data_IF_593818231278
#
_entry.id   IF_593818231278
#
_cell.length_a   1.000
_cell.length_b   1.000
_cell.length_c   1.000
_cell.angle_alpha   90.00
_cell.angle_beta   90.00
_cell.angle_gamma   90.00
#
_symmetry.space_group_name_H-M   'P 1'
#
loop_
_entity.id
_entity.type
_entity.pdbx_description
1 polymer ?
#
# COMPACT_ATOMS: atom_id res chain seq x y z
N UNK A 1 -52.76 -36.90 -9.41
CA UNK A 1 -52.76 -36.82 -10.69
C UNK A 1 -51.77 -35.53 -10.56
N UNK A 2 -50.80 -36.07 -11.37
CA UNK A 2 -49.82 -35.44 -12.41
C UNK A 2 -49.96 -33.45 -12.54
N UNK A 3 -48.80 -33.06 -12.45
CA UNK A 3 -47.27 -32.72 -13.15
C UNK A 3 -46.88 -31.55 -12.72
N UNK A 4 -46.08 -30.61 -12.71
CA UNK A 4 -44.87 -30.90 -13.03
C UNK A 4 -43.63 -30.16 -12.21
N UNK A 5 -42.36 -31.06 -12.12
CA UNK A 5 -41.28 -30.42 -11.64
C UNK A 5 -40.64 -29.63 -12.74
N UNK A 6 -39.99 -28.50 -12.52
CA UNK A 6 -38.78 -27.89 -13.03
C UNK A 6 -37.83 -27.26 -12.71
N UNK A 7 -36.61 -28.25 -12.91
CA UNK A 7 -35.40 -27.72 -13.17
C UNK A 7 -35.10 -26.60 -13.33
N UNK A 8 -33.42 -25.89 -12.38
CA UNK A 8 -32.68 -25.06 -12.54
C UNK A 8 -33.48 -23.47 -12.20
N UNK A 9 -33.03 -23.32 -10.58
CA UNK A 9 -32.15 -22.33 -10.29
C UNK A 9 -31.04 -22.61 -10.15
N UNK A 10 -30.45 -21.86 -11.30
CA UNK A 10 -28.68 -21.68 -10.60
C UNK A 10 -28.51 -20.61 -10.57
N UNK A 11 -28.36 -20.29 -8.80
CA UNK A 11 -27.97 -19.31 -8.35
C UNK A 11 -26.59 -18.64 -9.11
N UNK A 12 -26.84 -17.87 -10.06
CA UNK A 12 -25.40 -17.59 -10.33
C UNK A 12 -24.95 -16.37 -9.13
N UNK A 13 -23.68 -16.75 -8.96
CA UNK A 13 -23.14 -16.66 -7.28
C UNK A 13 -22.10 -15.39 -8.60
N UNK A 14 -22.48 -14.20 -8.92
CA UNK A 14 -21.46 -13.48 -9.02
C UNK A 14 -20.76 -12.93 -8.42
N UNK A 15 -19.21 -13.33 -8.62
CA UNK A 15 -18.23 -13.51 -7.92
C UNK A 15 -17.82 -11.81 -8.47
N UNK A 16 -17.97 -10.81 -7.44
CA UNK A 16 -17.42 -9.61 -6.76
C UNK A 16 -15.77 -9.79 -6.81
N UNK A 17 -15.39 -9.62 -7.96
CA UNK A 17 -14.05 -9.69 -8.03
C UNK A 17 -13.33 -8.58 -7.93
N UNK A 18 -13.04 -7.76 -6.58
CA UNK A 18 -12.46 -6.51 -6.81
C UNK A 18 -11.13 -6.43 -7.21
N UNK A 19 -10.84 -6.46 -8.62
CA UNK A 19 -9.59 -5.69 -8.98
C UNK A 19 -9.45 -4.48 -8.84
N UNK A 20 -8.29 -4.63 -7.93
CA UNK A 20 -7.56 -3.39 -7.72
C UNK A 20 -7.72 -2.19 -9.28
N UNK A 21 -8.39 -1.67 -9.28
CA UNK A 21 -8.54 -0.86 -10.29
C UNK A 21 -7.25 0.36 -10.78
N UNK A 22 -6.21 0.44 -11.28
CA UNK A 22 -5.43 1.50 -11.46
C UNK A 22 -5.74 1.98 -12.31
N UNK A 23 -6.31 3.34 -12.30
CA UNK A 23 -6.52 4.25 -13.21
C UNK A 23 -5.49 4.92 -14.08
N UNK A 24 -5.31 4.07 -15.65
CA UNK A 24 -4.28 4.49 -16.24
C UNK A 24 -4.91 6.01 -16.37
N UNK A 25 -3.89 7.18 -17.43
CA UNK A 25 -4.75 8.22 -17.71
C UNK A 25 -6.04 8.33 -18.54
N UNK A 26 -6.55 6.94 -18.57
CA UNK A 26 -7.49 6.40 -19.60
C UNK A 26 -8.31 5.56 -19.01
N UNK A 27 -9.59 5.26 -19.22
CA UNK A 27 -10.04 4.13 -18.43
C UNK A 27 -10.04 2.73 -18.50
N UNK A 28 -9.47 1.79 -17.87
CA UNK A 28 -8.88 0.69 -18.08
C UNK A 28 -9.89 -0.32 -18.38
N UNK A 29 -10.92 -0.04 -18.02
CA UNK A 29 -12.56 -1.02 -18.05
C UNK A 29 -12.62 -1.06 -19.84
N UNK A 30 -12.17 -0.04 -20.56
CA UNK A 30 -12.61 0.28 -21.72
C UNK A 30 -11.08 0.06 -22.71
N UNK A 31 -10.33 -0.30 -22.28
CA UNK A 31 -9.14 -0.91 -22.67
C UNK A 31 -9.26 -1.56 -24.39
N UNK A 32 -8.83 -0.57 -25.26
CA UNK A 32 -9.37 -1.76 -26.67
C UNK A 32 -8.16 -1.99 -27.46
N UNK A 33 -7.11 -1.80 -27.10
CA UNK A 33 -5.68 -2.28 -27.67
C UNK A 33 -4.98 -2.38 -27.19
N UNK A 34 -3.97 -3.88 -27.69
CA UNK A 34 -3.30 -4.62 -27.11
C UNK A 34 -1.82 -3.88 -26.09
N UNK A 35 -2.37 -2.64 -26.19
CA UNK A 35 -0.85 -1.39 -25.67
C UNK A 35 -2.24 -0.85 -24.51
N UNK A 36 -2.90 -0.78 -24.55
CA UNK A 36 -3.97 -0.28 -23.28
C UNK A 36 -3.78 -1.31 -22.45
N UNK A 37 -4.17 -2.65 -22.87
CA UNK A 37 -4.57 -3.58 -21.84
C UNK A 37 -3.24 -3.92 -20.96
N UNK A 38 -2.24 -3.71 -22.11
CA UNK A 38 -0.64 -4.07 -21.18
C UNK A 38 -0.27 -2.83 -20.47
N UNK A 39 -0.80 -1.68 -20.45
CA UNK A 39 -0.84 -0.41 -19.61
C UNK A 39 -1.53 -0.76 -18.27
N UNK A 40 -2.77 -1.38 -18.62
CA UNK A 40 -3.74 -1.69 -17.60
C UNK A 40 -3.41 -2.82 -16.75
N UNK A 41 -2.48 -3.40 -16.96
CA UNK A 41 -1.92 -4.95 -16.54
C UNK A 41 -1.18 -5.08 -15.94
N UNK A 42 0.31 -3.48 -16.05
CA UNK A 42 1.59 -3.77 -15.28
C UNK A 42 1.47 -2.45 -14.43
N UNK A 43 1.49 -2.25 -13.45
CA UNK A 43 1.23 -1.25 -12.23
C UNK A 43 2.41 -0.30 -12.63
N UNK A 44 3.91 -0.60 -13.08
CA UNK A 44 4.94 0.26 -13.09
C UNK A 44 4.18 1.40 -14.47
N UNK A 45 4.02 0.01 -15.52
CA UNK A 45 3.39 1.12 -16.95
C UNK A 45 1.92 2.01 -16.66
N UNK A 46 1.19 1.41 -15.84
CA UNK A 46 0.19 1.85 -15.47
C UNK A 46 0.25 3.49 -14.58
N UNK A 47 1.15 3.49 -13.62
CA UNK A 47 1.55 4.44 -12.87
C UNK A 47 2.87 5.24 -13.89
N UNK A 48 3.35 5.07 -14.66
CA UNK A 48 3.82 6.08 -15.81
C UNK A 48 3.16 6.55 -16.54
N UNK A 49 1.87 6.05 -17.31
CA UNK A 49 1.16 6.78 -17.55
C UNK A 49 0.27 7.92 -16.97
N UNK A 50 -0.20 7.76 -15.52
CA UNK A 50 -0.22 9.16 -14.96
C UNK A 50 0.58 10.42 -14.89
N UNK A 51 1.74 9.85 -14.69
CA UNK A 51 2.93 11.19 -14.25
C UNK A 51 3.30 11.37 -15.65
N UNK A 52 3.17 11.01 -16.83
CA UNK A 52 3.05 11.12 -18.26
C UNK A 52 1.63 12.49 -18.23
N UNK A 53 0.75 12.18 -17.90
CA UNK A 53 -0.93 12.60 -18.28
C UNK A 53 -0.45 14.28 -17.14
N UNK A 54 -0.03 13.56 -16.47
CA UNK A 54 -0.01 15.21 -15.31
C UNK A 54 1.38 15.75 -15.42
N UNK A 55 2.22 15.56 -16.48
CA UNK A 55 3.16 16.63 -16.93
C UNK A 55 2.64 16.92 -18.40
N UNK A 56 1.64 16.41 -18.85
CA UNK A 56 1.37 16.53 -20.42
C UNK A 56 0.31 17.80 -20.05
N UNK A 57 -0.66 17.37 -18.61
CA UNK A 57 -1.95 18.89 -17.96
C UNK A 57 -0.99 20.23 -18.14
N UNK A 58 0.08 19.98 -17.43
CA UNK A 58 0.65 20.84 -17.09
C UNK A 58 1.37 21.97 -18.27
N UNK A 59 2.32 21.01 -19.45
CA UNK A 59 2.58 21.39 -20.35
C UNK A 59 1.39 22.41 -21.35
N UNK A 60 0.03 21.84 -21.05
CA UNK A 60 -1.22 22.70 -21.66
C UNK A 60 -1.25 23.76 -20.39
N UNK A 61 -0.90 24.19 -19.28
CA UNK A 61 -1.34 25.42 -19.07
C UNK A 61 -1.57 26.76 -19.48
N UNK A 62 -2.05 27.90 -19.10
CA UNK A 62 -1.86 29.32 -19.44
C UNK A 62 -0.52 29.78 -19.28
N UNK A 63 0.21 29.67 -18.94
CA UNK A 63 1.91 29.85 -18.50
C UNK A 63 2.63 29.53 -19.80
N UNK A 64 2.34 28.14 -20.47
CA UNK A 64 2.52 28.24 -21.73
C UNK A 64 2.54 28.65 -22.95
N UNK A 65 3.96 28.72 -23.87
CA UNK A 65 3.24 29.51 -24.81
C UNK A 65 3.07 29.19 -26.03
N UNK A 66 1.88 29.75 -26.98
CA UNK A 66 0.79 28.89 -27.36
C UNK A 66 1.61 27.66 -28.71
N UNK A 67 2.67 28.80 -29.39
CA UNK A 67 3.94 28.03 -30.45
C UNK A 67 3.93 26.52 -29.57
N UNK A 68 4.41 26.86 -28.35
CA UNK A 68 5.10 25.66 -27.91
C UNK A 68 3.99 24.40 -27.11
N UNK A 69 2.49 25.02 -26.99
CA UNK A 69 1.62 24.22 -26.78
C UNK A 69 1.70 23.22 -28.19
N UNK A 70 1.59 23.76 -29.17
CA UNK A 70 1.21 23.49 -30.13
C UNK A 70 2.53 22.49 -30.69
N UNK A 71 3.53 22.46 -30.81
CA UNK A 71 4.85 21.73 -30.89
C UNK A 71 4.35 20.61 -29.81
N UNK A 72 4.22 20.17 -28.93
CA UNK A 72 3.80 19.32 -27.78
C UNK A 72 2.60 18.57 -28.35
N UNK A 73 1.51 19.08 -28.59
CA UNK A 73 0.73 18.33 -29.21
C UNK A 73 0.75 17.93 -30.54
N UNK A 74 1.17 18.36 -31.32
CA UNK A 74 1.67 17.09 -32.70
C UNK A 74 2.76 16.50 -32.14
N UNK A 75 3.49 16.73 -31.61
CA UNK A 75 4.86 15.73 -30.73
C UNK A 75 3.86 14.67 -30.03
N UNK A 76 3.02 14.79 -29.35
CA UNK A 76 1.91 13.53 -28.70
C UNK A 76 1.31 12.53 -29.20
N UNK A 77 0.58 13.38 -30.43
CA UNK A 77 0.13 12.50 -31.41
C UNK A 77 0.82 11.73 -32.29
N UNK A 78 2.15 11.88 -32.52
CA UNK A 78 3.09 10.91 -32.97
C UNK A 78 3.52 10.18 -31.90
N UNK A 79 3.48 10.60 -30.82
CA UNK A 79 4.31 9.84 -30.04
C UNK A 79 3.47 8.25 -29.67
N UNK A 80 2.35 8.82 -29.23
CA UNK A 80 0.70 7.63 -29.08
C UNK A 80 0.49 7.00 -30.16
N UNK A 81 1.07 7.14 -31.50
CA UNK A 81 1.60 6.40 -32.79
C UNK A 81 3.03 5.16 -32.93
N UNK A 82 4.00 6.10 -32.51
CA UNK A 82 5.07 5.43 -32.03
C UNK A 82 4.96 4.55 -30.46
N UNK A 83 4.10 4.12 -29.90
CA UNK A 83 3.82 3.81 -28.50
C UNK A 83 2.88 2.75 -28.67
N UNK A 84 1.75 2.81 -29.97
CA UNK A 84 0.74 1.85 -30.50
C UNK A 84 1.91 0.67 -31.08
N UNK A 85 3.11 1.06 -31.63
CA UNK A 85 3.62 -0.38 -31.76
C UNK A 85 4.93 -0.85 -31.02
N UNK A 86 5.04 -0.80 -30.19
CA UNK A 86 5.03 -1.92 -29.13
C UNK A 86 4.52 -3.04 -28.53
N UNK A 87 5.75 -4.41 -28.60
CA UNK A 87 5.08 -5.64 -28.56
C UNK A 87 5.22 -6.02 -27.07
N UNK A 88 6.18 -5.51 -25.80
CA UNK A 88 5.98 -5.89 -24.82
C UNK A 88 6.38 -4.55 -23.69
N UNK A 89 6.72 -4.91 -22.53
CA UNK A 89 6.42 -3.68 -21.56
C UNK A 89 7.16 -3.12 -21.30
N UNK A 90 8.70 -3.86 -21.75
CA UNK A 90 9.95 -3.00 -21.67
C UNK A 90 10.03 -1.81 -22.82
N UNK A 91 9.30 -2.33 -24.18
CA UNK A 91 9.53 -1.35 -25.00
C UNK A 91 8.50 0.13 -24.86
N UNK A 92 7.21 -0.41 -23.68
CA UNK A 92 6.98 0.60 -23.17
C UNK A 92 7.25 1.47 -22.30
N UNK A 93 7.87 0.88 -21.74
CA UNK A 93 8.64 1.58 -20.31
C UNK A 93 9.97 2.73 -20.80
N UNK A 94 10.91 2.10 -21.77
CA UNK A 94 11.10 3.11 -22.13
C UNK A 94 11.03 4.54 -23.72
N UNK A 95 9.46 3.80 -24.09
CA UNK A 95 9.06 5.35 -24.67
C UNK A 95 8.34 6.05 -23.56
N UNK A 96 7.92 6.11 -22.23
CA UNK A 96 7.60 6.90 -21.46
C UNK A 96 8.75 7.24 -20.89
N UNK A 97 10.05 6.50 -20.01
CA UNK A 97 10.85 7.31 -19.92
C UNK A 97 11.30 8.67 -20.97
N UNK A 98 11.42 8.07 -22.44
CA UNK A 98 11.90 9.10 -22.73
C UNK A 98 10.98 10.40 -23.10
N UNK A 99 9.70 10.18 -23.11
CA UNK A 99 8.49 11.41 -23.29
C UNK A 99 8.32 12.19 -21.91
N UNK A 100 8.14 11.52 -20.90
CA UNK A 100 8.29 12.02 -19.39
C UNK A 100 9.72 13.48 -19.54
N UNK A 101 10.76 12.83 -19.91
CA UNK A 101 12.12 13.66 -19.64
C UNK A 101 11.33 14.48 -20.88
N UNK A 102 11.51 14.68 -22.15
CA UNK A 102 11.07 15.48 -23.21
C UNK A 102 10.05 16.52 -22.65
N UNK A 103 8.88 15.85 -22.05
CA UNK A 103 8.12 16.94 -21.66
C UNK A 103 8.49 17.48 -20.28
N UNK A 104 9.12 17.06 -19.69
CA UNK A 104 9.78 17.75 -18.75
C UNK A 104 10.43 19.26 -19.11
N UNK A 105 11.93 18.74 -19.76
CA UNK A 105 12.34 19.44 -20.71
C UNK A 105 12.05 20.85 -21.41
N UNK A 106 10.67 20.26 -22.08
CA UNK A 106 10.40 21.05 -22.99
C UNK A 106 9.27 22.45 -22.36
N UNK A 107 9.33 21.90 -20.84
CA UNK A 107 8.70 23.05 -19.96
C UNK A 107 9.14 23.76 -19.11
N UNK A 108 10.97 23.54 -18.73
CA UNK A 108 11.78 23.56 -17.42
C UNK A 108 12.09 25.19 -18.04
N UNK A 109 12.02 25.48 -18.91
CA UNK A 109 12.20 27.18 -19.90
C UNK A 109 11.28 28.18 -19.13
N UNK A 110 9.91 27.35 -19.37
CA UNK A 110 8.52 28.49 -19.05
C UNK A 110 8.10 29.08 -17.57
N UNK A 111 8.01 27.52 -16.86
CA UNK A 111 7.27 27.56 -15.48
C UNK A 111 8.66 27.15 -14.53
N UNK A 112 8.99 28.27 -14.30
CA UNK A 112 10.17 28.74 -13.28
C UNK A 112 9.11 28.85 -11.86
N UNK A 113 9.87 28.45 -10.70
CA UNK A 113 9.73 28.57 -9.10
C UNK A 113 8.15 27.46 -8.89
N UNK A 114 7.50 26.64 -9.26
CA UNK A 114 6.32 25.56 -9.55
C UNK A 114 7.01 24.36 -9.52
N UNK A 115 7.58 23.38 -8.60
CA UNK A 115 7.93 22.37 -8.90
C UNK A 115 6.48 21.64 -9.48
N UNK A 116 5.71 21.47 -9.88
CA UNK A 116 5.12 20.65 -10.52
C UNK A 116 5.07 19.52 -11.57
N UNK A 117 6.53 19.85 -12.54
CA UNK A 117 6.76 18.51 -13.53
C UNK A 117 7.64 17.43 -12.67
N UNK A 118 7.24 16.40 -13.23
CA UNK A 118 8.25 15.33 -12.61
C UNK A 118 9.17 14.19 -13.78
N UNK A 119 10.42 14.32 -13.67
CA UNK A 119 11.27 13.76 -14.29
C UNK A 119 11.18 12.08 -14.14
N UNK A 120 11.66 11.38 -15.56
CA UNK A 120 11.45 9.96 -14.87
C UNK A 120 12.42 9.19 -13.89
N UNK A 121 13.04 9.65 -13.52
CA UNK A 121 14.03 9.33 -12.41
C UNK A 121 13.29 9.44 -11.49
N UNK A 122 12.55 10.47 -10.92
CA UNK A 122 11.36 10.72 -10.07
C UNK A 122 10.28 9.99 -9.61
N UNK A 123 9.97 9.90 -11.07
CA UNK A 123 8.41 8.69 -11.29
C UNK A 123 8.72 7.48 -10.50
N UNK A 124 10.13 7.38 -11.29
CA UNK A 124 10.50 6.11 -10.76
C UNK A 124 10.50 5.59 -9.21
N UNK A 125 11.10 6.66 -8.76
CA UNK A 125 11.55 6.25 -7.20
C UNK A 125 10.29 6.52 -6.84
N UNK A 126 9.17 7.12 -6.65
CA UNK A 126 7.91 6.94 -6.24
C UNK A 126 7.11 6.00 -6.78
N UNK A 127 7.09 5.31 -7.92
CA UNK A 127 6.70 3.84 -8.51
C UNK A 127 7.02 2.76 -7.73
N UNK A 128 8.27 2.77 -7.97
CA UNK A 128 9.22 1.82 -6.71
C UNK A 128 8.81 1.77 -5.30
N UNK A 129 8.80 2.89 -4.96
CA UNK A 129 8.17 2.80 -3.39
C UNK A 129 6.82 2.39 -2.92
N UNK A 130 5.80 2.91 -3.98
CA UNK A 130 4.16 2.26 -4.19
C UNK A 130 4.44 1.16 -4.31
N UNK A 131 4.86 0.00 -5.12
CA UNK A 131 4.92 -1.30 -5.16
C UNK A 131 5.59 -1.98 -4.41
N UNK A 132 6.73 -1.26 -3.57
CA UNK A 132 7.11 -1.99 -2.39
C UNK A 132 6.42 -1.81 -1.39
N UNK A 133 5.49 -0.83 -1.42
CA UNK A 133 4.02 -0.64 0.08
C UNK A 133 3.58 -1.77 -0.34
N UNK A 134 2.46 -1.70 -1.76
CA UNK A 134 1.62 -2.65 -2.09
C UNK A 134 2.13 -4.14 -2.04
N UNK A 135 3.79 -5.00 -2.35
CA UNK A 135 4.00 -6.26 -2.02
C UNK A 135 3.90 -6.00 -0.44
N UNK A 136 4.50 -4.98 0.47
CA UNK A 136 4.56 -5.45 2.03
C UNK A 136 2.92 -5.80 2.01
N UNK A 137 1.82 -4.95 1.41
CA UNK A 137 0.76 -5.53 1.79
C UNK A 137 0.18 -6.80 1.46
N UNK A 138 -0.07 -6.91 0.07
CA UNK A 138 -0.34 -8.43 -0.63
C UNK A 138 0.26 -9.47 0.24
N UNK A 139 1.74 -9.43 0.73
CA UNK A 139 2.59 -10.62 1.43
C UNK A 139 1.57 -10.97 2.64
N UNK A 140 1.04 -9.77 3.49
CA UNK A 140 0.76 -9.39 4.68
C UNK A 140 -0.99 -9.99 4.32
N UNK A 141 -1.04 -9.64 3.52
CA UNK A 141 -2.98 -9.70 3.45
C UNK A 141 -3.08 -11.10 2.97
N UNK A 142 -2.17 -12.01 2.15
CA UNK A 142 -1.68 -13.41 2.39
C UNK A 142 -1.21 -14.02 3.50
N UNK A 143 -0.67 -13.69 4.56
CA UNK A 143 -0.02 -13.97 5.31
C UNK A 143 -1.21 -14.11 6.88
N UNK A 144 -2.44 -12.90 6.55
CA UNK A 144 -2.99 -12.21 7.09
C UNK A 144 -4.45 -13.37 7.53
N UNK A 145 -4.91 -14.57 6.47
CA UNK A 145 -5.77 -14.95 6.20
C UNK A 145 -5.38 -16.42 7.00
N UNK A 146 -4.43 -16.78 7.22
CA UNK A 146 -4.01 -17.49 8.58
C UNK A 146 -3.89 -17.08 9.76
N UNK A 147 -4.65 -17.99 10.93
CA UNK A 147 -4.90 -17.53 12.21
C UNK A 147 -5.68 -16.65 12.39
N UNK A 148 -6.74 -16.20 11.73
CA UNK A 148 -7.80 -15.18 11.77
C UNK A 148 -8.71 -15.68 13.05
N UNK A 149 -9.48 -17.32 12.80
CA UNK A 149 -10.06 -17.82 14.23
C UNK A 149 -9.15 -18.16 15.45
N UNK A 150 -8.02 -18.28 15.47
CA UNK A 150 -6.97 -17.73 16.93
C UNK A 150 -6.97 -16.56 17.37
N UNK A 151 -6.60 -15.26 16.51
CA UNK A 151 -7.35 -13.94 16.97
C UNK A 151 -8.39 -13.30 17.79
N UNK A 152 -9.44 -14.13 16.77
CA UNK A 152 -11.20 -13.94 17.51
C UNK A 152 -11.17 -14.60 18.77
N UNK A 153 -10.42 -15.85 19.25
CA UNK A 153 -10.15 -16.29 20.49
C UNK A 153 -9.54 -15.20 21.44
N UNK A 154 -8.65 -14.30 21.37
CA UNK A 154 -8.06 -13.48 22.57
C UNK A 154 -8.73 -12.85 23.11
N UNK A 155 -10.32 -12.11 22.90
CA UNK A 155 -11.22 -11.68 23.73
C UNK A 155 -10.84 -10.19 23.27
N UNK A 156 -10.55 -9.62 21.87
CA UNK A 156 -10.24 -8.08 21.65
C UNK A 156 -11.88 -8.19 20.64
N UNK A 157 -12.49 -6.81 21.11
CA UNK A 157 -13.66 -6.61 19.73
C UNK A 157 -13.22 -6.45 18.72
N UNK A 158 -14.16 -7.01 17.82
CA UNK A 158 -13.83 -6.83 16.42
C UNK A 158 -13.43 -4.97 15.89
N UNK A 159 -14.31 -4.58 16.89
CA UNK A 159 -13.66 -2.90 16.82
C UNK A 159 -12.60 -2.70 17.17
N UNK A 160 -11.70 -3.03 18.12
CA UNK A 160 -10.46 -3.01 18.39
C UNK A 160 -9.48 -3.55 16.74
N UNK A 161 -9.50 -4.37 16.76
CA UNK A 161 -9.17 -5.53 15.86
C UNK A 161 -9.11 -4.86 14.45
N UNK A 162 -10.14 -4.40 14.26
CA UNK A 162 -10.20 -3.52 12.91
C UNK A 162 -9.98 -2.14 12.91
N UNK A 163 -9.65 -1.56 14.79
CA UNK A 163 -8.93 -0.08 14.61
C UNK A 163 -7.13 -0.04 14.53
N UNK A 164 -7.07 0.82 13.69
CA UNK A 164 -5.51 1.34 13.41
C UNK A 164 -4.32 1.91 14.30
N UNK A 165 -3.43 0.93 14.49
CA UNK A 165 -2.79 1.50 15.48
C UNK A 165 -1.74 2.71 15.16
N UNK A 166 -1.46 3.86 15.65
CA UNK A 166 -0.58 4.82 15.83
C UNK A 166 0.87 4.97 16.15
N UNK A 167 1.87 4.63 15.40
CA UNK A 167 3.21 5.10 15.92
C UNK A 167 3.71 6.29 15.79
N UNK A 168 4.83 6.61 16.58
CA UNK A 168 5.48 7.82 16.38
C UNK A 168 6.30 7.75 16.14
N UNK A 169 7.06 8.09 15.01
CA UNK A 169 8.34 8.32 14.51
C UNK A 169 8.87 9.52 13.74
N UNK A 170 8.91 10.39 14.71
CA UNK A 170 8.68 11.91 14.48
C UNK A 170 7.44 12.73 13.85
N UNK A 171 6.56 11.87 13.79
CA UNK A 171 4.78 12.21 13.38
C UNK A 171 4.16 11.06 13.76
N UNK A 172 2.54 11.30 14.07
CA UNK A 172 2.07 10.22 13.98
C UNK A 172 1.61 9.87 13.03
N UNK A 173 2.17 8.55 12.49
CA UNK A 173 1.53 7.75 11.27
C UNK A 173 0.92 6.13 11.67
N UNK A 174 -0.35 6.08 11.14
CA UNK A 174 -0.67 4.91 10.77
C UNK A 174 0.33 3.67 10.51
N UNK A 175 0.36 2.04 10.88
CA UNK A 175 1.23 1.15 10.74
C UNK A 175 0.02 0.50 10.48
N UNK A 176 -0.40 -0.78 11.23
CA UNK A 176 -1.28 -1.57 10.75
C UNK A 176 -3.08 -1.40 11.24
N UNK A 177 -3.66 -1.93 11.15
CA UNK A 177 -4.30 -2.38 12.25
C UNK A 177 -4.37 -3.11 13.39
N UNK A 178 -5.06 -3.12 14.82
CA UNK A 178 -4.40 -4.78 15.83
C UNK A 178 -4.58 -5.80 15.57
N UNK A 179 -5.75 -6.38 14.37
CA UNK A 179 -6.10 -7.33 14.32
C UNK A 179 -4.26 -7.95 13.26
N UNK A 180 -4.14 -6.91 11.83
CA UNK A 180 -3.26 -7.05 11.00
C UNK A 180 -1.84 -7.11 11.94
N UNK A 181 -2.12 -6.84 12.73
CA UNK A 181 -0.43 -6.66 13.76
C UNK A 181 -0.77 -7.86 14.54
N UNK A 182 -1.42 -8.29 15.09
CA UNK A 182 -1.46 -9.36 15.80
C UNK A 182 -1.35 -10.52 15.28
N UNK A 183 -1.53 -11.64 14.04
CA UNK A 183 -1.52 -12.19 12.95
C UNK A 183 0.17 -12.30 12.50
N UNK A 184 0.75 -10.87 12.45
CA UNK A 184 2.52 -11.02 12.49
C UNK A 184 2.73 -11.56 13.68
N UNK A 185 2.58 -11.38 14.86
CA UNK A 185 2.98 -11.63 16.31
C UNK A 185 3.26 -13.47 16.02
N UNK A 186 1.70 -14.24 15.28
CA UNK A 186 1.87 -15.60 15.29
C UNK A 186 2.94 -16.30 14.35
N UNK A 187 3.46 -15.44 13.72
CA UNK A 187 4.44 -15.89 13.04
C UNK A 187 5.92 -15.25 13.31
N UNK A 188 6.06 -15.06 14.46
CA UNK A 188 7.44 -14.95 15.02
C UNK A 188 7.92 -16.14 15.15
N UNK A 189 9.53 -16.09 14.81
CA UNK A 189 10.01 -17.29 15.25
C UNK A 189 10.19 -17.57 16.74
N UNK A 190 10.27 -19.15 16.99
CA UNK A 190 9.97 -19.66 18.44
C UNK A 190 8.56 -19.48 19.05
N UNK A 191 7.68 -18.84 18.25
CA UNK A 191 6.45 -18.30 19.02
C UNK A 191 5.75 -19.12 19.88
N UNK A 192 5.47 -18.79 21.07
CA UNK A 192 4.65 -19.77 22.36
C UNK A 192 2.99 -19.29 22.19
N UNK A 193 2.76 -18.11 22.66
CA UNK A 193 1.67 -17.57 23.23
C UNK A 193 1.50 -16.28 22.44
N UNK A 194 0.30 -15.96 22.42
CA UNK A 194 -0.32 -14.28 22.21
C UNK A 194 -1.69 -14.40 23.60
N UNK A 195 -1.62 -12.98 24.38
CA UNK A 195 -2.41 -13.23 25.33
C UNK A 195 -3.20 -11.99 25.24
N UNK A 196 -4.40 -11.83 25.11
CA UNK A 196 -4.76 -9.90 25.36
C UNK A 196 -4.77 -10.06 27.15
N UNK A 197 -4.23 -8.73 27.11
CA UNK A 197 -4.15 -7.95 28.47
C UNK A 197 -5.09 -6.62 29.16
N UNK A 198 -5.43 -6.54 30.26
CA UNK A 198 -5.71 -5.34 30.17
C UNK A 198 -4.78 -4.31 31.48
N UNK A 199 -4.42 -3.25 31.27
CA UNK A 199 -3.93 -2.22 32.02
C UNK A 199 -4.05 -0.90 31.97
N UNK A 200 -4.93 -0.61 33.57
CA UNK A 200 -5.53 0.34 33.70
C UNK A 200 -6.91 0.55 32.79
N UNK A 201 -6.94 1.64 32.35
CA UNK A 201 -7.79 1.80 31.00
C UNK A 201 -7.47 1.67 29.34
N UNK A 202 -6.17 0.92 29.27
CA UNK A 202 -5.66 0.83 28.20
C UNK A 202 -5.86 -1.28 28.00
N UNK A 203 -5.84 -1.60 26.64
CA UNK A 203 -5.31 -2.54 26.00
C UNK A 203 -4.46 -3.09 25.93
N UNK A 204 -3.74 -4.09 25.88
CA UNK A 204 -3.00 -4.66 25.66
C UNK A 204 -2.46 -5.92 25.28
N UNK A 205 -1.44 -6.35 24.94
CA UNK A 205 -1.46 -7.74 24.46
C UNK A 205 0.01 -7.85 25.14
N UNK A 206 0.18 -9.37 25.23
CA UNK A 206 1.89 -10.09 25.62
C UNK A 206 1.89 -11.31 24.85
N UNK A 207 3.32 -11.62 24.42
CA UNK A 207 3.53 -12.09 23.55
C UNK A 207 4.94 -13.25 24.56
N UNK A 208 4.49 -14.78 24.13
CA UNK A 208 5.67 -15.73 24.18
C UNK A 208 6.40 -15.90 23.28
N UNK A 209 7.56 -16.16 23.25
CA UNK A 209 8.83 -16.87 22.74
C UNK A 209 9.24 -18.12 23.09
N UNK A 210 10.35 -18.58 22.51
CA UNK A 210 10.89 -19.53 23.59
C UNK A 210 11.99 -18.80 23.79
N UNK A 211 12.65 -19.19 25.28
CA UNK A 211 13.86 -18.88 25.95
C UNK A 211 13.96 -17.06 26.42
N UNK A 212 12.50 -16.63 25.93
CA UNK A 212 12.69 -15.31 26.25
C UNK A 212 11.34 -14.93 27.49
N UNK A 213 11.59 -13.53 28.56
CA UNK A 213 10.32 -13.58 29.13
C UNK A 213 9.15 -13.41 27.94
N UNK A 214 7.95 -12.68 28.80
CA UNK A 214 7.19 -12.02 27.78
C UNK A 214 7.73 -11.18 27.97
N UNK A 215 7.09 -10.47 26.89
CA UNK A 215 6.78 -9.41 26.04
C UNK A 215 5.52 -8.76 25.52
N UNK A 216 5.72 -7.54 25.24
CA UNK A 216 4.40 -6.80 24.24
C UNK A 216 3.69 -4.89 24.44
N UNK A 217 2.57 -5.25 24.52
CA UNK A 217 2.67 -3.40 24.10
C UNK A 217 0.99 -3.36 24.87
N UNK A 218 1.48 -1.96 25.04
CA UNK A 218 -0.19 -1.68 25.90
C UNK A 218 -0.63 -0.09 24.72
N UNK A 219 -1.93 0.07 24.66
CA UNK A 219 -2.67 0.70 23.56
C UNK A 219 -3.93 1.70 24.27
N UNK A 220 -3.81 2.61 24.05
CA UNK A 220 -4.82 3.78 24.80
C UNK A 220 -5.87 3.54 23.49
N UNK A 221 -7.43 3.44 23.68
CA UNK A 221 -8.04 3.78 22.28
C UNK A 221 -8.45 5.36 23.02
N UNK A 222 -8.63 6.04 21.70
CA UNK A 222 -8.83 7.50 21.64
C UNK A 222 -9.68 7.86 20.12
N UNK A 223 -10.78 8.23 19.84
CA UNK A 223 -11.23 8.04 18.64
C UNK A 223 -11.48 7.06 17.76
N UNK A 224 -11.48 5.97 18.21
CA UNK A 224 -11.78 4.83 17.65
C UNK A 224 -10.34 4.14 16.83
N UNK A 225 -9.50 4.76 17.40
CA UNK A 225 -8.24 4.16 16.94
C UNK A 225 -7.50 3.86 17.91
N UNK A 226 -5.90 2.88 18.07
CA UNK A 226 -5.61 3.20 19.24
C UNK A 226 -4.17 3.51 18.86
N UNK A 227 -3.17 4.29 19.91
CA UNK A 227 -2.27 4.87 20.26
C UNK A 227 -1.15 3.57 21.58
N UNK A 228 -0.09 3.74 20.71
CA UNK A 228 0.81 2.88 21.24
C UNK A 228 1.89 3.82 22.29
N UNK A 229 1.27 3.23 24.00
CA UNK A 229 1.72 3.97 24.85
C UNK A 229 2.55 3.48 26.08
N UNK A 230 2.78 1.88 25.86
CA UNK A 230 4.03 1.57 26.49
C UNK A 230 4.42 0.22 26.36
N UNK A 231 5.30 -0.37 27.14
CA UNK A 231 5.95 -1.92 26.47
C UNK A 231 5.80 -2.49 28.02
N UNK A 232 5.92 -3.85 27.59
CA UNK A 232 5.55 -5.21 28.06
C UNK A 232 6.96 -5.66 28.56
N UNK A 233 7.27 -6.20 29.51
CA UNK A 233 8.65 -6.89 29.42
C UNK A 233 8.34 -7.91 30.96
N UNK A 234 8.46 -9.29 30.61
CA UNK A 234 8.18 -9.88 32.00
C UNK A 234 6.86 -9.48 32.08
N UNK A 235 6.63 -9.13 33.68
CA UNK A 235 5.48 -9.28 34.57
C UNK A 235 5.69 -7.42 34.37
N UNK A 236 6.22 -6.38 33.62
CA UNK A 236 5.89 -5.31 34.30
C UNK A 236 5.60 -4.50 32.43
N UNK A 237 5.25 -3.18 33.58
CA UNK A 237 4.60 -2.13 32.30
C UNK A 237 5.01 -0.92 31.98
N UNK A 238 5.71 -0.68 30.79
CA UNK A 238 6.75 0.85 31.32
C UNK A 238 5.87 1.36 30.33
N UNK A 239 5.32 2.58 30.85
CA UNK A 239 4.57 3.67 30.21
C UNK A 239 6.06 4.22 29.32
N UNK A 240 5.29 4.99 28.19
CA UNK A 240 6.24 6.05 27.45
C UNK A 240 5.79 7.23 27.86
N UNK A 241 6.37 8.08 28.93
CA UNK A 241 6.77 8.84 29.41
C UNK A 241 6.73 10.18 28.41
N UNK A 242 8.08 9.92 27.62
CA UNK A 242 8.61 11.31 26.99
C UNK A 242 8.41 10.90 24.97
N UNK A 243 8.68 11.88 24.53
CA UNK A 243 8.43 11.41 23.04
C UNK A 243 9.65 10.88 22.42
N UNK A 244 11.05 10.52 23.45
CA UNK A 244 11.67 9.70 23.24
C UNK A 244 11.39 8.69 23.51
N UNK A 245 10.78 8.15 24.87
CA UNK A 245 10.11 6.71 24.87
C UNK A 245 9.16 5.93 23.84
N UNK A 246 8.22 6.88 23.57
CA UNK A 246 7.52 7.12 22.45
C UNK A 246 8.02 6.64 20.87
N UNK A 247 9.04 7.06 20.84
CA UNK A 247 9.85 6.88 19.38
C UNK A 247 10.57 5.22 19.20
N UNK A 248 11.32 5.46 20.80
CA UNK A 248 12.07 3.83 21.26
C UNK A 248 11.33 2.82 20.97
N UNK A 249 9.62 2.84 21.56
CA UNK A 249 8.73 2.66 21.66
C UNK A 249 8.11 1.61 20.46
N UNK A 250 7.73 3.11 19.34
CA UNK A 250 7.87 2.49 18.15
C UNK A 250 8.57 1.72 16.89
N UNK A 251 9.88 2.11 17.79
CA UNK A 251 10.72 1.68 17.33
C UNK A 251 10.80 -0.12 16.94
N UNK A 252 10.27 -0.47 18.29
CA UNK A 252 10.68 -1.76 18.61
C UNK A 252 9.62 -2.35 18.31
N UNK A 253 7.79 -1.56 18.54
CA UNK A 253 6.97 -2.16 17.97
C UNK A 253 6.63 -2.55 16.66
N UNK A 254 8.23 -1.72 15.64
CA UNK A 254 8.31 -1.79 14.13
C UNK A 254 8.78 -2.89 13.71
N UNK A 255 10.15 -3.39 15.02
CA UNK A 255 10.97 -4.09 14.95
C UNK A 255 10.44 -5.83 14.58
N UNK A 256 9.18 -5.73 15.65
CA UNK A 256 8.47 -7.28 15.87
C UNK A 256 7.80 -7.46 14.47
N UNK A 257 7.68 -6.43 13.52
CA UNK A 257 6.52 -7.01 12.54
C UNK A 257 7.76 -7.43 11.48
N UNK A 258 8.63 -6.35 11.34
CA UNK A 258 9.85 -6.34 10.36
C UNK A 258 10.51 -7.64 10.23
N UNK A 259 10.88 -8.16 11.63
CA UNK A 259 11.75 -10.11 11.73
C UNK A 259 11.03 -10.94 10.99
N UNK A 260 9.34 -10.46 11.36
CA UNK A 260 8.14 -11.66 10.25
C UNK A 260 8.28 -11.36 8.86
N UNK A 261 8.30 -10.35 8.52
CA UNK A 261 8.08 -9.66 7.22
C UNK A 261 9.44 -9.99 6.35
N UNK A 262 10.39 -9.91 6.82
CA UNK A 262 11.87 -10.58 6.23
C UNK A 262 12.28 -11.65 6.21
N UNK A 263 11.77 -12.54 7.07
CA UNK A 263 11.89 -13.90 7.20
C UNK A 263 11.31 -14.81 6.06
N UNK A 264 9.98 -14.17 5.80
CA UNK A 264 9.11 -14.35 4.96
C UNK A 264 9.71 -13.99 3.25
N UNK A 265 10.94 -13.18 3.31
CA UNK A 265 11.28 -13.04 1.82
C UNK A 265 12.46 -13.45 2.11
N UNK A 266 13.14 -14.45 2.53
CA UNK A 266 14.40 -15.08 2.62
C UNK A 266 13.77 -16.52 2.50
N UNK A 267 12.53 -17.11 2.25
CA UNK A 267 12.11 -18.22 2.06
C UNK A 267 11.26 -18.00 0.34
N UNK A 268 11.53 -17.39 -0.14
CA UNK A 268 11.45 -17.02 -1.98
C UNK A 268 12.50 -17.47 -2.23
#
# INVERSE_FOLDING_TARGET
>A
MNLIVNRKIVLLVSLLTCGTTYAASFECKNAGSAVETMICSDFKLNRLDDFLSHNYKIAMNSEMPDGVKQDIKKSQMEWLGKRSNCSDAQCLKNMYAKRIDYLWDKCFEYVRGRINYVKYSEAIDVINKEERNQSSSSVINDSLKENESQIELLGFTQKQLNSNVYIDVGSHVKFYTLGEYLTLMYKLPDFKTLDKISYKDYIGFRIKVSGQPYSGFVLREDGGDLFLVGLISGNEVFEAVSLRDIRTLSSIYMNYANVVINNSSANK
#
